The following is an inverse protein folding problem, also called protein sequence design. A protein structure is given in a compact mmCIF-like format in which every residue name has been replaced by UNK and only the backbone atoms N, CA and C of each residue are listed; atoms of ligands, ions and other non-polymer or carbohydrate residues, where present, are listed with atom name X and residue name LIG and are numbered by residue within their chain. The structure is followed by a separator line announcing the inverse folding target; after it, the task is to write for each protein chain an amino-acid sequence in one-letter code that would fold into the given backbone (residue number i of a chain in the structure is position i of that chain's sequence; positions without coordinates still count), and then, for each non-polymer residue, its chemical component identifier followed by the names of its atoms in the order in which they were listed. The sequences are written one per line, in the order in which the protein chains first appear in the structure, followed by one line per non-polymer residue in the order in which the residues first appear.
data_IF_709801383926
#
_entry.id   IF_709801383926
#
_cell.length_a   1.000
_cell.length_b   1.000
_cell.length_c   1.000
_cell.angle_alpha   90.00
_cell.angle_beta   90.00
_cell.angle_gamma   90.00
#
_symmetry.space_group_name_H-M   'P 1'
#
loop_
_entity.id
_entity.type
_entity.pdbx_description
1 polymer ?
#
# COMPACT_ATOMS: atom_id res chain seq x y z
N UNK A 1 0.44 -2.70 4.26
CA UNK A 1 1.08 -3.97 3.88
C UNK A 1 1.44 -4.35 5.55
N UNK A 2 1.39 -5.59 6.17
CA UNK A 2 2.12 -5.74 7.58
C UNK A 2 3.43 -7.15 7.28
N UNK A 3 3.84 -7.35 9.03
CA UNK A 3 5.41 -8.26 8.72
C UNK A 3 6.32 -7.86 7.89
N UNK A 4 6.49 -8.92 7.79
CA UNK A 4 8.30 -8.72 6.85
C UNK A 4 7.59 -8.12 5.44
N UNK A 5 6.75 -8.33 4.78
CA UNK A 5 6.92 -7.81 3.50
C UNK A 5 6.19 -6.19 3.65
N UNK A 6 5.77 -5.83 4.25
CA UNK A 6 6.03 -3.84 5.00
C UNK A 6 7.01 -3.44 4.38
N UNK A 7 8.50 -4.54 5.08
CA UNK A 7 9.70 -4.16 4.90
C UNK A 7 9.67 -3.59 3.23
N UNK A 8 9.64 -4.58 2.30
CA UNK A 8 9.86 -4.62 1.02
C UNK A 8 9.22 -3.22 0.41
N UNK A 9 7.85 -3.43 0.70
CA UNK A 9 7.45 -2.19 0.28
C UNK A 9 8.05 -0.53 0.83
N UNK A 10 7.99 -0.16 2.11
CA UNK A 10 9.18 0.67 2.29
C UNK A 10 10.36 0.42 1.98
N UNK A 11 11.03 -0.73 0.93
CA UNK A 11 11.70 0.26 -0.06
C UNK A 11 11.33 0.69 -1.26
N UNK A 12 10.26 0.03 -2.01
CA UNK A 12 9.99 0.20 -2.95
C UNK A 12 9.31 1.65 -2.67
N UNK A 13 8.57 2.25 -1.83
CA UNK A 13 8.46 3.73 -1.50
C UNK A 13 9.67 4.70 -2.12
N UNK A 14 10.79 4.35 -1.24
CA UNK A 14 11.94 5.17 -1.59
C UNK A 14 12.54 5.32 -2.85
N UNK A 15 12.09 3.91 -4.23
CA UNK A 15 12.26 3.92 -4.92
C UNK A 15 11.45 4.92 -6.11
N UNK A 16 10.31 4.94 -5.50
CA UNK A 16 8.84 5.64 -6.74
C UNK A 16 9.22 7.23 -5.74
N UNK A 17 10.09 7.60 -4.56
CA UNK A 17 10.29 8.75 -4.29
C UNK A 17 11.38 9.62 -4.53
N UNK A 18 12.09 8.82 -5.12
CA UNK A 18 13.57 9.22 -6.16
C UNK A 18 12.48 9.34 -7.66
N UNK A 19 11.40 8.94 -8.12
CA UNK A 19 11.01 9.06 -9.72
C UNK A 19 9.89 10.17 -9.40
N UNK A 20 9.77 10.77 -8.12
CA UNK A 20 8.57 11.47 -7.84
C UNK A 20 6.72 11.20 -7.42
N UNK A 21 6.74 10.10 -8.01
CA UNK A 21 5.16 9.25 -7.59
C UNK A 21 5.19 9.89 -6.39
N UNK A 22 3.79 10.37 -6.16
CA UNK A 22 3.37 10.05 -4.88
C UNK A 22 2.67 8.50 -3.89
N UNK A 23 3.53 8.34 -3.31
CA UNK A 23 2.80 7.13 -2.38
C UNK A 23 2.91 7.19 -1.20
N UNK A 24 2.30 6.42 -0.04
CA UNK A 24 2.52 6.31 1.06
C UNK A 24 2.14 4.53 1.52
N UNK A 25 2.51 4.38 2.94
CA UNK A 25 2.70 2.93 3.44
C UNK A 25 2.11 2.90 4.43
N UNK A 26 0.83 2.46 4.87
CA UNK A 26 0.53 2.05 5.46
C UNK A 26 0.87 0.84 6.32
N UNK A 27 1.27 1.02 7.61
CA UNK A 27 2.23 -0.40 8.05
C UNK A 27 1.26 -0.79 10.03
N UNK A 28 0.14 -1.55 9.69
CA UNK A 28 -0.20 -2.05 10.95
C UNK A 28 0.83 -2.80 11.67
N UNK A 29 1.12 -2.51 12.70
CA UNK A 29 1.70 -2.56 14.05
C UNK A 29 0.82 -3.88 14.48
N UNK A 30 -0.22 -4.01 15.19
CA UNK A 30 -1.09 -5.07 15.25
C UNK A 30 -2.02 -4.97 14.61
N UNK A 31 -2.70 -6.32 14.29
CA UNK A 31 -3.39 -6.92 13.10
C UNK A 31 -4.89 -7.02 14.03
N UNK A 32 -5.05 -6.93 15.45
CA UNK A 32 -6.01 -6.87 16.01
C UNK A 32 -5.87 -5.59 17.28
N UNK A 33 -6.65 -4.96 17.52
CA UNK A 33 -7.96 -4.72 16.78
C UNK A 33 -7.84 -4.40 15.60
N UNK A 34 -8.34 -4.22 14.74
CA UNK A 34 -8.13 -4.12 13.13
C UNK A 34 -8.24 -2.84 13.15
N UNK A 35 -6.98 -2.08 12.26
CA UNK A 35 -7.25 -0.49 11.94
C UNK A 35 -8.11 0.50 10.70
N UNK A 36 -9.12 -0.32 11.50
CA UNK A 36 -10.36 0.38 10.23
C UNK A 36 -10.17 1.41 10.28
N UNK A 37 -10.13 2.57 11.42
CA UNK A 37 -9.90 4.00 11.44
C UNK A 37 -8.81 4.32 10.49
N UNK A 38 -7.60 4.04 10.79
CA UNK A 38 -6.43 4.64 9.73
C UNK A 38 -6.41 4.14 8.60
N UNK A 39 -6.81 3.24 7.69
CA UNK A 39 -7.37 2.61 7.02
C UNK A 39 -8.00 4.07 6.24
N UNK A 40 -9.68 3.96 6.74
CA UNK A 40 -10.30 5.01 6.44
C UNK A 40 -9.66 6.58 6.19
N UNK A 41 -8.82 6.52 7.37
CA UNK A 41 -8.29 8.14 7.02
C UNK A 41 -7.11 8.35 5.99
N UNK A 42 -6.14 7.18 5.96
CA UNK A 42 -5.60 7.36 4.40
C UNK A 42 -5.94 7.37 3.07
N UNK A 43 -7.54 6.30 3.04
CA UNK A 43 -8.38 6.17 2.12
C UNK A 43 -8.52 7.44 1.58
N UNK A 44 -8.95 8.20 2.16
CA UNK A 44 -9.90 9.39 1.89
C UNK A 44 -8.91 10.43 1.07
N UNK A 45 -7.71 10.47 1.08
CA UNK A 45 -6.02 10.80 0.58
C UNK A 45 -6.07 10.12 -0.65
N UNK A 46 -6.26 8.75 -0.88
CA UNK A 46 -5.89 7.96 -1.96
C UNK A 46 -6.57 7.77 -3.04
N UNK A 47 -5.70 7.91 -3.97
CA UNK A 47 -6.64 7.22 -5.46
C UNK A 47 -6.67 6.09 -5.76
N UNK A 48 -5.87 5.17 -5.24
CA UNK A 48 -6.29 3.81 -4.89
C UNK A 48 -5.37 3.04 -3.92
N UNK A 49 -6.00 2.06 -3.22
CA UNK A 49 -4.85 1.03 -2.28
C UNK A 49 -4.56 0.04 -2.83
N UNK A 50 -3.23 -0.02 -2.38
CA UNK A 50 -2.40 -1.71 -2.97
C UNK A 50 -2.38 -2.50 -1.57
N UNK A 51 -2.85 -3.55 -1.65
CA UNK A 51 -2.59 -4.42 -0.35
C UNK A 51 -1.92 -5.40 -0.52
N UNK A 52 -0.49 -5.00 -0.08
CA UNK A 52 0.74 -6.76 0.03
C UNK A 52 0.66 -7.38 1.03
N UNK A 53 0.09 -8.62 0.52
CA UNK A 53 0.40 -9.80 1.63
C UNK A 53 1.28 -11.18 1.32
N UNK A 54 1.95 -11.17 2.23
CA UNK A 54 2.39 -13.09 1.92
C UNK A 54 1.52 -14.18 2.45
N UNK A 55 0.10 -13.73 2.17
CA UNK A 55 -1.11 -14.55 2.59
C UNK A 55 -2.32 -14.99 0.97
N UNK A 56 -3.04 -15.28 1.17
CA UNK A 56 -3.83 -15.30 0.10
C UNK A 56 -5.15 -14.46 -0.02
N UNK A 57 -4.63 -13.27 0.76
CA UNK A 57 -5.66 -12.01 0.90
C UNK A 57 -6.14 -12.15 2.52
N UNK A 58 -5.53 -12.89 3.01
CA UNK A 58 -6.58 -12.44 4.27
C UNK A 58 -6.68 -11.44 4.86
N UNK A 59 -6.90 -10.33 4.95
CA UNK A 59 -6.80 -8.21 5.37
C UNK A 59 -7.63 -8.20 4.48
N UNK A 60 -7.81 -8.50 2.67
CA UNK A 60 -7.97 -7.93 1.68
C UNK A 60 -9.46 -7.23 1.96
N UNK A 61 -10.34 -8.25 2.57
CA UNK A 61 -12.00 -8.04 2.15
C UNK A 61 -12.04 -6.86 3.56
N UNK A 62 -11.43 -7.11 4.70
CA UNK A 62 -11.20 -5.88 5.69
C UNK A 62 -11.15 -4.31 5.43
N UNK A 63 -9.68 -4.54 4.66
CA UNK A 63 -9.63 -3.01 3.94
C UNK A 63 -10.41 -2.67 3.01
N UNK A 64 -10.81 -3.52 2.09
CA UNK A 64 -11.93 -3.43 1.20
C UNK A 64 -13.47 -2.43 2.19
N UNK A 65 -13.67 -2.87 3.48
CA UNK A 65 -14.77 -2.63 4.10
C UNK A 65 -14.13 -1.73 4.78
N UNK A 66 -12.82 -1.39 5.08
CA UNK A 66 -12.15 -0.01 5.96
C UNK A 66 -12.77 0.99 4.78
N UNK A 67 -12.21 0.84 3.99
CA UNK A 67 -12.32 2.10 2.78
C UNK A 67 -13.30 2.49 2.21
N UNK A 68 -14.32 1.34 2.26
CA UNK A 68 -15.84 1.94 1.67
C UNK A 68 -16.24 1.82 0.49
N UNK A 69 -15.45 1.95 -0.60
CA UNK A 69 -15.30 2.32 -1.55
C UNK A 69 -15.40 3.51 -1.90
N UNK A 70 -14.38 4.17 -1.68
CA UNK A 70 -13.54 5.13 -1.47
C UNK A 70 -12.93 5.48 -2.59
N UNK A 71 -12.13 4.51 -2.67
CA UNK A 71 -11.06 4.41 -3.97
C UNK A 71 -10.92 3.19 -4.44
N UNK A 72 -10.59 2.39 -5.42
CA UNK A 72 -10.40 0.64 -5.67
C UNK A 72 -9.51 0.38 -4.81
N UNK A 73 -9.54 -0.84 -4.13
CA UNK A 73 -8.72 -1.23 -3.52
C UNK A 73 -7.90 -2.63 -4.48
N UNK A 74 -6.63 -2.73 -4.69
CA UNK A 74 -6.12 -3.84 -5.15
C UNK A 74 -5.41 -5.29 -4.32
N UNK A 75 -5.26 -5.66 -4.76
CA UNK A 75 -4.50 -7.23 -4.13
C UNK A 75 -2.84 -7.71 -4.83
N UNK A 76 -2.15 -7.76 -4.17
CA UNK A 76 -0.79 -8.27 -4.27
C UNK A 76 -0.48 -9.31 -3.51
N UNK A 77 -0.39 -10.45 -3.52
CA UNK A 77 -0.52 -11.70 -2.51
C UNK A 77 0.65 -12.62 -3.32
N UNK A 78 1.07 -13.24 -2.29
CA UNK A 78 2.37 -14.50 -2.38
C UNK A 78 2.00 -15.33 -1.23
N UNK A 79 2.24 -17.19 -1.81
CA UNK A 79 1.77 -17.64 -0.77
C UNK A 79 3.01 -19.08 -0.61
N UNK A 80 3.45 -19.61 0.24
CA UNK A 80 4.22 -20.36 0.00
C UNK A 80 5.93 -20.20 0.66
N UNK A 81 5.84 -19.72 1.32
CA UNK A 81 6.76 -18.57 1.65
C UNK A 81 7.53 -17.96 1.16
N UNK A 82 7.26 -17.51 -0.25
CA UNK A 82 7.98 -16.64 -0.91
C UNK A 82 7.74 -15.14 -0.79
N UNK A 83 9.14 -14.48 -1.03
CA UNK A 83 9.12 -13.23 -0.63
C UNK A 83 8.95 -12.39 -1.86
N UNK A 84 8.19 -11.05 -1.64
CA UNK A 84 7.55 -10.18 -2.62
C UNK A 84 8.92 -8.98 -2.79
N UNK A 85 9.46 -9.03 -3.99
CA UNK A 85 10.45 -8.11 -4.30
C UNK A 85 10.02 -6.64 -3.93
N UNK A 86 10.85 -5.62 -3.67
CA UNK A 86 10.70 -4.14 -3.78
C UNK A 86 10.13 -3.70 -4.84
N UNK A 87 11.11 -3.85 -5.97
CA UNK A 87 10.63 -3.52 -7.60
C UNK A 87 9.14 -4.43 -8.14
N UNK A 88 9.20 -5.51 -7.54
CA UNK A 88 7.96 -5.96 -8.23
C UNK A 88 6.54 -5.16 -7.38
N UNK A 89 6.81 -4.77 -6.40
CA UNK A 89 5.69 -3.83 -5.72
C UNK A 89 6.12 -2.19 -6.73
N UNK A 90 6.92 -2.10 -7.18
CA UNK A 90 6.83 -0.36 -7.04
C UNK A 90 6.38 -0.59 -8.28
N UNK A 91 6.72 -1.76 -9.81
CA UNK A 91 6.13 -1.63 -10.84
C UNK A 91 4.53 -2.13 -10.49
N UNK A 92 3.86 -2.68 -9.53
CA UNK A 92 2.48 -2.44 -9.53
C UNK A 92 2.26 -1.34 -9.07
N UNK A 93 2.41 -0.37 -8.30
CA UNK A 93 2.29 1.21 -7.75
C UNK A 93 2.59 1.64 -9.06
N UNK A 94 3.34 1.81 -10.07
CA UNK A 94 3.16 2.51 -11.40
C UNK A 94 1.92 1.96 -11.96
N UNK A 95 2.21 0.48 -12.66
CA UNK A 95 0.86 0.54 -13.32
C UNK A 95 -0.39 0.39 -12.48
N UNK A 96 -0.87 1.43 -11.25
CA UNK A 96 -1.90 1.31 -10.85
C UNK A 96 -1.68 2.94 -11.20
N UNK A 97 -1.33 3.39 -11.63
CA UNK A 97 -1.39 5.31 -11.47
C UNK A 97 -0.22 6.01 -12.57
N UNK A 98 -0.92 5.41 -13.96
CA UNK A 98 -0.33 5.70 -15.06
C UNK A 98 -0.19 6.78 -15.68
N UNK A 99 -0.67 8.05 -14.98
CA UNK A 99 -0.79 9.72 -15.26
C UNK A 99 0.10 10.07 -14.41
N UNK A 100 0.94 9.30 -13.08
CA UNK A 100 1.36 10.32 -11.88
C UNK A 100 2.16 10.78 -12.74
N UNK A 101 2.66 11.24 -13.75
CA UNK A 101 3.87 12.06 -14.19
C UNK A 101 3.19 12.99 -14.57
N UNK A 102 1.76 13.72 -14.63
CA UNK A 102 1.12 15.09 -14.42
C UNK A 102 0.32 15.37 -13.20
N UNK A 103 1.37 14.40 -12.19
CA UNK A 103 0.97 15.40 -10.92
C UNK A 103 1.66 15.74 -10.15
N UNK A 104 1.44 16.89 -9.30
CA UNK A 104 2.46 17.87 -8.56
C UNK A 104 3.38 16.52 -7.84
N UNK A 105 4.45 16.75 -7.76
CA UNK A 105 5.14 16.06 -6.78
C UNK A 105 4.76 15.83 -5.50
N UNK A 106 4.74 14.99 -4.73
CA UNK A 106 4.30 15.22 -3.76
C UNK A 106 5.73 15.80 -2.38
N UNK A 107 4.70 16.81 -1.24
CA UNK A 107 5.78 17.65 -0.45
C UNK A 107 6.43 16.25 0.39
N UNK A 108 5.79 15.09 0.55
CA UNK A 108 6.11 14.18 1.57
C UNK A 108 5.74 12.74 1.52
N UNK A 109 6.31 11.59 1.00
CA UNK A 109 6.07 10.62 1.74
C UNK A 109 5.77 9.86 2.81
N UNK A 110 5.11 9.28 3.35
CA UNK A 110 4.31 9.12 5.09
C UNK A 110 4.35 7.43 4.97
N UNK A 111 5.34 7.19 6.00
CA UNK A 111 4.87 5.92 6.61
C UNK A 111 4.27 5.68 7.56
N UNK A 112 2.59 5.99 7.72
CA UNK A 112 2.15 5.98 9.17
C UNK A 112 1.83 4.44 9.96
N UNK A 113 2.53 3.98 10.64
CA UNK A 113 2.00 2.93 11.78
C UNK A 113 1.01 3.42 12.32
N UNK A 114 0.02 1.89 12.06
CA UNK A 114 -1.28 1.98 12.53
C UNK A 114 -1.48 0.97 13.95
#
# INVERSE_FOLDING_TARGET
AYGTVARACNMALGQLREEGLRAALLRPISLFPFPSEAIAAAAARARAVLVVELSAGQMVEDVRAAVGGRCPVYFHGRTGGLMVPAEEVAERVRALAPDWHDLPAPERHEVVNA
#
